data_IF_591819125006
#
_entry.id   IF_591819125006
#
_cell.length_a   1.000
_cell.length_b   1.000
_cell.length_c   1.000
_cell.angle_alpha   90.00
_cell.angle_beta   90.00
_cell.angle_gamma   90.00
#
_symmetry.space_group_name_H-M   'P 1'
#
loop_
_entity.id
_entity.type
_entity.pdbx_description
1 polymer ?
#
# COMPACT_ATOMS: atom_id res chain seq x y z
N UNK A 1 -2.24 42.73 19.04
CA UNK A 1 -2.98 41.38 18.34
C UNK A 1 -2.39 40.30 19.48
N UNK A 2 -3.58 39.20 20.35
CA UNK A 2 -3.44 38.34 20.54
C UNK A 2 -2.54 37.33 19.89
N UNK A 3 -1.28 36.96 19.79
CA UNK A 3 -0.90 35.11 18.78
C UNK A 3 -2.45 34.41 19.18
N UNK A 4 -2.56 33.95 18.56
CA UNK A 4 -3.45 32.58 18.21
C UNK A 4 -3.01 31.55 19.29
N UNK A 5 -4.12 30.60 20.61
CA UNK A 5 -3.13 29.85 21.68
C UNK A 5 -2.22 28.82 20.38
N UNK A 6 -0.99 28.37 21.54
CA UNK A 6 -0.51 27.25 20.44
C UNK A 6 -0.98 25.90 19.92
N UNK A 7 -1.13 25.50 19.12
CA UNK A 7 -1.72 24.05 19.00
C UNK A 7 -1.30 23.02 19.99
N UNK A 8 -2.47 21.88 20.65
CA UNK A 8 -1.88 21.44 21.96
C UNK A 8 -1.93 19.98 21.02
N UNK A 9 -1.13 19.34 22.31
CA UNK A 9 -1.33 17.52 21.61
C UNK A 9 -2.75 16.78 21.36
N UNK A 10 -3.92 17.47 22.49
CA UNK A 10 -4.88 16.77 21.96
C UNK A 10 -5.75 17.13 20.67
N UNK A 11 -5.62 18.25 20.46
CA UNK A 11 -6.19 18.82 19.39
C UNK A 11 -5.48 18.74 18.15
N UNK A 12 -4.25 17.76 18.07
CA UNK A 12 -3.70 17.33 16.96
C UNK A 12 -4.02 15.83 17.18
N UNK A 13 -3.89 15.10 17.84
CA UNK A 13 -4.66 13.90 18.49
C UNK A 13 -6.10 13.79 17.35
N UNK A 14 -7.06 14.88 18.09
CA UNK A 14 -8.52 14.48 17.93
C UNK A 14 -8.76 15.12 16.82
N UNK A 15 -7.45 15.88 15.80
CA UNK A 15 -8.28 16.13 14.63
C UNK A 15 -7.64 15.05 13.77
N UNK A 16 -6.75 14.05 13.71
CA UNK A 16 -5.88 12.75 13.09
C UNK A 16 -6.90 11.90 13.39
N UNK A 17 -7.97 11.51 14.84
CA UNK A 17 -8.90 10.39 14.85
C UNK A 17 -10.17 10.74 14.11
N UNK A 18 -10.67 12.00 14.07
CA UNK A 18 -11.64 12.60 12.96
C UNK A 18 -11.63 12.27 11.83
N UNK A 19 -10.32 12.41 11.43
CA UNK A 19 -9.69 11.63 9.72
C UNK A 19 -9.79 10.34 9.36
N UNK A 20 -10.28 9.62 10.43
CA UNK A 20 -10.61 8.00 10.29
C UNK A 20 -9.03 7.49 10.92
N UNK A 21 -8.16 8.01 10.90
CA UNK A 21 -6.63 7.56 11.01
C UNK A 21 -6.52 6.87 12.61
N UNK A 22 -6.03 5.39 12.80
CA UNK A 22 -5.88 5.07 14.03
C UNK A 22 -5.11 6.11 15.24
N UNK A 23 -5.48 5.62 16.27
CA UNK A 23 -4.88 7.08 17.57
C UNK A 23 -3.61 6.57 18.03
N UNK A 24 -3.03 8.02 17.33
CA UNK A 24 -1.23 8.23 17.05
C UNK A 24 -0.94 7.90 19.14
N UNK A 25 0.51 7.47 19.29
CA UNK A 25 0.80 7.80 20.67
C UNK A 25 1.02 9.23 20.54
N UNK A 26 0.77 9.59 21.96
CA UNK A 26 1.62 10.85 22.53
C UNK A 26 3.30 10.83 22.10
N UNK A 27 3.86 10.14 22.38
CA UNK A 27 5.09 9.82 22.04
C UNK A 27 5.82 10.42 20.20
N UNK A 28 4.64 9.85 19.54
CA UNK A 28 4.95 9.78 18.14
C UNK A 28 4.84 11.71 17.78
N UNK A 29 3.98 11.97 18.64
CA UNK A 29 3.28 13.86 18.64
C UNK A 29 4.05 14.55 18.93
N UNK A 30 4.93 14.37 20.09
CA UNK A 30 5.65 15.73 20.61
C UNK A 30 6.60 16.05 19.66
N UNK A 31 7.79 15.26 18.83
CA UNK A 31 8.59 16.09 18.22
C UNK A 31 8.11 16.73 17.20
N UNK A 32 6.81 16.33 16.60
CA UNK A 32 5.76 16.76 15.19
C UNK A 32 5.35 18.41 16.01
N UNK A 33 5.08 18.55 17.37
CA UNK A 33 4.86 19.56 18.04
C UNK A 33 5.85 20.52 18.18
N UNK A 34 6.91 19.86 18.69
CA UNK A 34 7.91 20.38 19.74
C UNK A 34 9.29 20.88 18.87
N UNK A 35 9.24 20.47 17.26
CA UNK A 35 10.49 20.31 16.34
C UNK A 35 11.02 21.56 16.29
N UNK A 36 12.45 21.73 16.72
CA UNK A 36 13.31 23.02 16.76
C UNK A 36 13.42 23.69 15.64
N UNK A 37 12.52 23.68 14.23
CA UNK A 37 12.28 24.21 13.07
C UNK A 37 11.21 25.43 13.38
N UNK A 38 10.76 25.06 14.51
CA UNK A 38 9.63 26.12 14.72
C UNK A 38 10.10 27.56 15.09
N UNK A 39 11.26 27.68 16.14
CA UNK A 39 11.64 28.39 16.73
C UNK A 39 11.39 29.96 16.38
N UNK A 40 11.01 29.94 14.68
CA UNK A 40 9.91 31.47 14.46
C UNK A 40 9.08 31.87 13.50
N UNK A 41 8.26 30.69 14.15
CA UNK A 41 6.85 30.82 13.54
C UNK A 41 6.32 29.48 14.00
N UNK A 42 5.29 29.71 14.55
CA UNK A 42 4.18 28.54 15.08
C UNK A 42 3.60 27.81 13.74
N UNK A 43 3.53 26.71 13.36
CA UNK A 43 2.99 26.35 12.23
C UNK A 43 1.67 26.16 12.55
N UNK A 44 0.96 26.30 11.31
CA UNK A 44 -0.88 26.26 11.74
C UNK A 44 -0.89 24.60 12.05
N UNK A 45 -2.12 24.68 12.52
CA UNK A 45 -2.74 23.32 13.21
C UNK A 45 -3.11 22.62 11.57
N UNK A 46 -3.21 22.60 10.61
CA UNK A 46 -3.34 22.04 9.82
C UNK A 46 -2.08 21.57 9.07
N UNK A 47 -1.09 22.37 9.13
CA UNK A 47 0.04 21.65 8.40
C UNK A 47 0.92 20.75 9.24
N UNK A 48 0.52 21.01 10.99
CA UNK A 48 1.01 20.07 11.92
C UNK A 48 -0.14 18.37 11.44
N UNK A 49 -1.01 18.72 11.36
CA UNK A 49 -1.83 17.69 11.08
C UNK A 49 -1.74 16.76 9.93
N UNK A 50 -1.58 17.59 8.76
CA UNK A 50 -0.55 17.52 7.14
C UNK A 50 0.62 16.70 7.81
N UNK A 51 1.55 16.61 8.28
CA UNK A 51 2.62 16.40 8.80
C UNK A 51 2.49 15.45 9.56
N UNK A 52 1.55 15.12 10.72
CA UNK A 52 1.99 14.11 11.34
C UNK A 52 1.14 12.61 10.26
N UNK A 53 -0.16 13.23 9.68
CA UNK A 53 -0.78 12.05 8.48
C UNK A 53 0.56 11.40 7.80
N UNK A 54 1.03 12.29 7.08
CA UNK A 54 2.31 11.84 6.45
C UNK A 54 3.01 10.60 6.85
N UNK A 55 4.09 11.58 8.17
CA UNK A 55 4.92 10.51 8.79
C UNK A 55 4.27 8.85 9.50
N UNK A 56 2.68 8.99 9.74
CA UNK A 56 2.33 7.90 10.26
C UNK A 56 1.60 7.22 9.29
N UNK A 57 1.59 7.45 7.91
CA UNK A 57 1.35 6.41 6.54
C UNK A 57 2.77 5.86 6.18
N UNK A 58 4.21 6.71 6.95
CA UNK A 58 5.21 6.14 5.84
C UNK A 58 5.87 5.69 7.07
N UNK A 59 5.64 5.28 8.49
CA UNK A 59 6.18 4.60 9.36
C UNK A 59 5.73 3.51 9.75
N UNK A 60 6.39 2.34 10.54
CA UNK A 60 5.82 0.49 10.82
C UNK A 60 5.19 0.89 11.93
N UNK A 61 3.98 0.41 11.46
CA UNK A 61 3.28 0.49 12.63
C UNK A 61 3.58 -0.72 13.48
N UNK A 62 4.41 -1.33 13.64
CA UNK A 62 5.21 -2.80 14.53
C UNK A 62 6.05 -1.83 15.70
N UNK A 63 6.29 -0.69 15.31
CA UNK A 63 7.17 0.34 16.17
C UNK A 63 6.94 0.75 17.77
N UNK A 64 7.02 0.50 18.16
CA UNK A 64 6.68 0.71 20.03
C UNK A 64 6.71 2.22 19.44
N UNK A 65 5.57 2.63 20.54
CA UNK A 65 5.26 4.55 20.73
C UNK A 65 4.84 5.29 19.45
N UNK A 66 4.47 4.11 17.79
CA UNK A 66 3.89 4.91 17.13
C UNK A 66 2.05 5.24 17.29
N UNK A 67 1.64 4.35 17.68
CA UNK A 67 0.36 3.70 17.79
C UNK A 67 -0.20 3.71 19.38
N UNK A 68 -1.27 4.28 19.88
CA UNK A 68 -1.55 3.95 21.37
C UNK A 68 -1.24 2.35 21.60
N UNK A 69 -1.04 2.62 23.05
CA UNK A 69 -0.85 1.02 23.33
C UNK A 69 -2.29 0.19 24.31
N UNK A 70 -3.58 1.26 23.74
CA UNK A 70 -5.05 0.59 23.18
C UNK A 70 -5.37 0.31 22.07
N UNK A 71 -4.69 0.15 21.50
CA UNK A 71 -5.29 0.40 19.92
C UNK A 71 -5.14 -1.81 19.77
N UNK A 72 -6.61 -1.60 18.96
CA UNK A 72 -7.06 -2.82 18.73
C UNK A 72 -5.86 -3.90 17.92
N UNK A 73 -5.96 -5.15 18.47
CA UNK A 73 -4.62 -5.95 17.87
C UNK A 73 -5.51 -7.48 17.05
N UNK A 74 -4.77 -8.19 15.99
CA UNK A 74 -5.76 -9.30 16.04
C UNK A 74 -5.23 -10.40 17.27
N UNK A 75 -6.44 -11.48 17.18
CA UNK A 75 -6.52 -11.94 18.16
C UNK A 75 -5.66 -13.31 18.06
N UNK A 76 -4.98 -14.08 19.08
CA UNK A 76 -3.80 -14.40 18.79
C UNK A 76 -4.28 -15.82 18.01
N UNK A 77 -5.56 -16.29 18.10
CA UNK A 77 -5.54 -17.58 16.91
C UNK A 77 -6.39 -17.31 15.87
N UNK A 78 -6.29 -16.12 14.99
CA UNK A 78 -6.88 -15.45 13.66
C UNK A 78 -6.23 -16.34 12.72
N UNK A 79 -4.95 -16.88 12.68
CA UNK A 79 -4.54 -17.58 11.48
C UNK A 79 -5.08 -18.76 11.80
N UNK A 80 -5.57 -19.40 13.15
CA UNK A 80 -5.50 -20.78 13.23
C UNK A 80 -7.03 -21.46 11.96
N UNK A 81 -6.82 -22.46 11.31
CA UNK A 81 -7.34 -22.54 10.17
C UNK A 81 -8.44 -23.47 10.57
N UNK A 82 -8.40 -23.83 12.12
CA UNK A 82 -9.24 -24.24 12.92
C UNK A 82 -10.94 -23.71 12.94
N UNK A 83 -10.85 -22.57 12.95
CA UNK A 83 -11.91 -21.69 13.04
C UNK A 83 -12.44 -21.62 12.00
N UNK A 84 -14.00 -22.12 11.78
CA UNK A 84 -14.58 -22.05 10.46
C UNK A 84 -15.15 -20.15 9.90
N UNK A 85 -15.63 -20.02 10.79
CA UNK A 85 -15.63 -18.60 10.63
C UNK A 85 -15.90 -17.63 11.65
N UNK A 86 -15.57 -16.75 11.65
CA UNK A 86 -15.74 -15.34 12.73
C UNK A 86 -15.62 -14.03 12.24
N UNK A 87 -15.76 -13.35 13.24
CA UNK A 87 -15.97 -11.70 12.55
C UNK A 87 -15.02 -10.95 13.91
N UNK A 88 -14.58 -10.01 12.94
CA UNK A 88 -13.66 -8.70 14.27
C UNK A 88 -14.44 -8.00 14.84
N UNK A 89 -14.03 -8.07 16.42
CA UNK A 89 -14.64 -7.25 17.69
C UNK A 89 -14.65 -5.40 17.21
N UNK A 90 -13.68 -5.72 16.73
CA UNK A 90 -12.74 -4.30 16.67
C UNK A 90 -12.67 -3.74 15.36
N UNK A 91 -11.95 -2.00 15.51
CA UNK A 91 -11.06 -1.96 14.19
C UNK A 91 -9.85 -1.84 14.37
N UNK A 92 -9.23 -3.01 13.27
CA UNK A 92 -7.84 -3.13 13.49
C UNK A 92 -7.24 -2.17 12.35
N UNK A 93 -6.29 -1.60 12.95
CA UNK A 93 -4.98 -1.09 12.06
C UNK A 93 -4.02 -2.14 11.55
N UNK A 94 -3.93 -1.88 10.29
CA UNK A 94 -3.20 -2.79 9.40
C UNK A 94 -1.81 -2.44 8.67
N UNK A 95 -1.14 -3.04 8.34
CA UNK A 95 0.31 -2.66 7.06
C UNK A 95 0.09 -3.82 5.96
N UNK A 96 0.12 -3.65 4.79
CA UNK A 96 0.09 -4.26 3.92
C UNK A 96 1.96 -4.47 3.75
N UNK A 97 1.96 -6.13 3.90
CA UNK A 97 3.48 -6.51 3.40
C UNK A 97 3.79 -7.21 2.64
N UNK A 98 2.87 -7.54 1.61
CA UNK A 98 2.50 -8.04 0.04
C UNK A 98 1.70 -8.20 -0.65
N UNK A 99 1.17 -8.05 -1.87
CA UNK A 99 0.53 -8.71 -2.69
C UNK A 99 0.79 -9.08 -3.35
N UNK A 100 -0.19 -10.02 -4.32
CA UNK A 100 -0.59 -11.17 -5.24
C UNK A 100 -1.98 -10.94 -5.76
N UNK A 101 -1.67 -10.85 -6.94
CA UNK A 101 -2.96 -11.15 -8.15
C UNK A 101 -3.28 -12.34 -8.36
N UNK A 102 -4.06 -12.55 -8.26
CA UNK A 102 -4.58 -14.18 -8.58
C UNK A 102 -5.28 -14.37 -9.66
N UNK A 103 -5.59 -13.47 -10.38
CA UNK A 103 -5.95 -13.20 -12.00
C UNK A 103 -4.75 -13.76 -13.25
N UNK A 104 -4.09 -13.53 -12.44
CA UNK A 104 -2.57 -13.49 -13.21
C UNK A 104 -1.55 -14.99 -13.49
N UNK A 105 -1.07 -15.63 -14.07
CA UNK A 105 -0.31 -16.41 -14.09
C UNK A 105 0.86 -15.85 -13.51
N UNK A 106 1.64 -16.65 -12.46
CA UNK A 106 3.03 -16.52 -11.65
C UNK A 106 4.48 -16.42 -13.28
N UNK A 107 4.06 -16.85 -14.12
CA UNK A 107 4.41 -17.17 -15.58
C UNK A 107 4.33 -15.51 -16.26
N UNK A 108 3.04 -15.21 -16.59
CA UNK A 108 2.57 -14.61 -17.27
C UNK A 108 3.47 -12.73 -16.30
N UNK A 109 3.26 -13.17 -15.33
CA UNK A 109 4.30 -11.69 -14.35
C UNK A 109 5.88 -11.84 -14.12
N UNK A 110 5.85 -13.01 -14.43
CA UNK A 110 7.50 -13.27 -14.36
C UNK A 110 7.97 -12.96 -15.91
N UNK A 111 7.70 -13.25 -16.91
CA UNK A 111 7.39 -12.48 -18.71
C UNK A 111 7.54 -10.99 -18.77
N UNK A 112 6.30 -10.43 -17.87
CA UNK A 112 6.20 -9.06 -17.72
C UNK A 112 6.91 -8.26 -17.52
N UNK A 113 7.53 -8.87 -16.31
CA UNK A 113 8.77 -7.95 -15.03
C UNK A 113 9.92 -8.13 -16.53
N UNK A 114 10.62 -9.42 -16.48
CA UNK A 114 11.62 -9.61 -18.04
C UNK A 114 11.22 -8.32 -18.87
N UNK A 115 10.47 -8.46 -19.62
CA UNK A 115 10.08 -7.60 -20.52
C UNK A 115 10.40 -6.02 -20.23
N UNK A 116 9.98 -5.56 -19.38
CA UNK A 116 9.76 -4.69 -18.66
C UNK A 116 11.25 -3.91 -18.12
N UNK A 117 12.11 -5.20 -17.66
CA UNK A 117 13.88 -4.99 -17.79
C UNK A 117 14.42 -4.75 -19.18
N UNK A 118 13.78 -5.78 -20.43
CA UNK A 118 14.66 -5.63 -21.09
C UNK A 118 14.03 -4.05 -21.99
N UNK A 119 12.88 -3.65 -21.96
CA UNK A 119 12.49 -2.58 -22.46
C UNK A 119 11.42 -2.83 -24.03
N UNK A 120 11.09 -3.90 -23.69
CA UNK A 120 10.15 -4.78 -24.62
C UNK A 120 8.95 -4.40 -24.55
N UNK A 121 8.03 -3.31 -25.23
CA UNK A 121 6.83 -3.55 -25.25
C UNK A 121 5.90 -4.34 -26.43
N UNK A 122 5.20 -5.43 -25.81
CA UNK A 122 4.38 -6.27 -26.85
C UNK A 122 3.19 -5.61 -27.10
N UNK A 123 2.63 -4.92 -28.10
CA UNK A 123 1.76 -4.41 -28.70
C UNK A 123 0.97 -5.66 -29.55
N UNK A 124 0.08 -6.40 -29.32
CA UNK A 124 -0.53 -7.78 -29.95
C UNK A 124 0.66 -8.91 -29.53
N UNK A 125 0.35 -9.37 -30.63
CA UNK A 125 1.48 -10.99 -30.57
C UNK A 125 2.88 -10.52 -31.32
N UNK A 126 3.23 -9.11 -31.36
CA UNK A 126 4.61 -8.70 -31.89
C UNK A 126 5.42 -7.76 -30.99
N UNK A 127 6.51 -8.24 -30.38
CA UNK A 127 7.38 -7.71 -29.54
C UNK A 127 7.75 -6.47 -29.74
N UNK A 128 7.76 -4.63 -29.51
CA UNK A 128 8.26 -4.01 -30.08
C UNK A 128 9.86 -3.31 -29.16
N UNK A 129 10.54 -3.50 -29.50
CA UNK A 129 11.77 -2.90 -28.70
C UNK A 129 12.16 -1.81 -28.60
N UNK A 130 12.21 -1.07 -27.74
CA UNK A 130 12.01 0.52 -27.90
C UNK A 130 13.48 0.78 -28.08
N UNK A 131 13.53 1.54 -29.15
CA UNK A 131 15.01 1.99 -29.30
C UNK A 131 15.33 3.17 -28.84
N UNK A 132 16.40 3.46 -27.83
CA UNK A 132 15.99 5.49 -27.35
C UNK A 132 16.96 5.84 -28.73
N UNK A 133 15.73 6.92 -29.50
CA UNK A 133 16.10 7.58 -30.15
C UNK A 133 16.98 8.89 -29.48
N UNK A 134 18.24 9.00 -30.04
CA UNK A 134 18.99 10.21 -30.00
C UNK A 134 18.53 11.50 -29.85
N UNK A 135 18.99 12.19 -29.34
CA UNK A 135 18.50 13.62 -29.53
C UNK A 135 18.91 14.31 -30.97
N UNK A 136 18.18 15.00 -32.07
CA UNK A 136 17.92 15.30 -32.83
C UNK A 136 19.13 16.14 -33.37
N UNK A 137 19.24 15.75 -35.25
CA UNK A 137 19.18 16.75 -36.03
C UNK A 137 19.06 16.52 -37.38
N UNK A 138 18.11 16.55 -38.36
CA UNK A 138 18.17 16.43 -39.24
C UNK A 138 16.44 16.86 -40.13
N UNK A 139 16.46 17.67 -40.59
CA UNK A 139 15.30 18.17 -41.55
C UNK A 139 14.80 17.28 -42.31
N UNK A 140 12.83 17.64 -42.79
CA UNK A 140 12.38 17.33 -44.26
C UNK A 140 11.96 15.78 -44.53
N UNK A 141 11.28 14.80 -44.53
CA UNK A 141 10.13 14.79 -45.60
C UNK A 141 9.01 14.05 -44.88
N UNK A 142 8.03 14.81 -45.41
CA UNK A 142 6.32 14.24 -45.71
C UNK A 142 6.08 13.06 -45.70
N UNK A 143 5.62 11.89 -44.55
CA UNK A 143 4.64 10.92 -44.75
C UNK A 143 3.89 11.16 -43.89
N UNK A 144 2.53 11.27 -43.74
CA UNK A 144 1.42 10.86 -42.60
C UNK A 144 1.23 9.67 -42.67
N UNK A 145 0.98 9.17 -41.11
CA UNK A 145 0.48 7.85 -40.75
C UNK A 145 -0.83 7.73 -40.71
N UNK A 146 -1.95 7.13 -40.65
CA UNK A 146 -2.96 7.15 -40.21
C UNK A 146 -3.52 7.09 -38.67
N UNK A 147 -4.44 8.23 -38.24
CA UNK A 147 -5.43 8.24 -37.01
C UNK A 147 -5.48 7.26 -36.92
N UNK A 148 -5.47 5.81 -35.54
CA UNK A 148 -6.24 5.20 -35.23
C UNK A 148 -5.51 4.59 -33.88
N UNK A 149 -6.23 4.37 -32.68
CA UNK A 149 -6.02 3.10 -31.81
C UNK A 149 -4.31 3.59 -30.90
N UNK A 150 -5.01 4.69 -30.24
CA UNK A 150 -4.44 4.60 -28.83
C UNK A 150 -4.73 3.23 -28.04
N UNK A 151 -3.76 2.12 -27.89
CA UNK A 151 -3.75 1.10 -27.48
C UNK A 151 -3.62 1.32 -25.40
N UNK A 152 -4.54 1.01 -25.05
CA UNK A 152 -4.20 1.04 -23.23
C UNK A 152 -3.03 0.59 -22.92
N UNK A 153 -2.83 1.69 -22.03
CA UNK A 153 -1.20 0.94 -21.11
C UNK A 153 -2.01 -0.19 -20.14
N UNK A 154 -1.56 -1.62 -20.19
CA UNK A 154 -1.76 -2.81 -19.45
C UNK A 154 -2.56 -2.34 -18.34
N UNK A 155 -3.62 -2.59 -18.78
CA UNK A 155 -4.79 -2.00 -18.04
C UNK A 155 -4.37 -2.36 -16.15
N UNK A 156 -4.43 -1.97 -15.55
CA UNK A 156 -4.13 -2.52 -13.69
C UNK A 156 -4.93 -3.58 -14.05
N UNK A 157 -4.38 -4.78 -13.49
CA UNK A 157 -5.14 -6.45 -13.46
C UNK A 157 -6.40 -5.89 -12.29
N UNK A 158 -7.74 -6.25 -12.88
CA UNK A 158 -8.52 -5.52 -11.73
C UNK A 158 -9.20 -7.03 -10.57
N UNK A 159 -8.11 -8.15 -10.55
CA UNK A 159 -7.81 -9.37 -10.01
C UNK A 159 -8.40 -9.22 -8.99
N UNK A 160 -8.90 -10.51 -8.12
CA UNK A 160 -9.13 -10.97 -6.47
C UNK A 160 -7.58 -10.79 -6.12
N UNK A 161 -7.12 -9.34 -5.13
CA UNK A 161 -5.95 -9.43 -4.87
C UNK A 161 -5.66 -10.80 -3.07
N UNK A 162 -5.10 -11.58 -3.44
CA UNK A 162 -4.15 -12.02 -1.98
C UNK A 162 -3.53 -11.23 -1.32
N UNK A 163 -3.40 -10.39 -0.08
CA UNK A 163 -2.79 -9.49 0.94
C UNK A 163 -2.19 -10.20 1.57
N UNK A 164 -0.95 -9.53 2.15
CA UNK A 164 -0.71 -9.78 3.07
C UNK A 164 -0.41 -9.02 4.48
N UNK A 165 -1.86 -8.87 5.39
CA UNK A 165 -1.50 -7.56 6.40
C UNK A 165 -0.77 -7.87 7.11
N UNK A 166 -0.24 -6.65 8.06
CA UNK A 166 0.53 -7.15 9.61
C UNK A 166 -0.51 -6.14 10.74
N UNK A 167 -0.21 -6.66 11.90
CA UNK A 167 -1.07 -5.75 12.69
C UNK A 167 0.14 -4.86 13.35
N UNK A 168 -0.67 -4.01 14.67
CA UNK A 168 0.49 -3.20 14.89
C UNK A 168 1.21 -3.98 16.53
N UNK A 169 0.80 -5.49 16.47
CA UNK A 169 1.68 -6.58 17.49
C UNK A 169 2.46 -7.44 16.40
N UNK A 170 2.82 -7.02 14.95
CA UNK A 170 3.50 -7.77 14.50
C UNK A 170 2.64 -8.80 13.83
N UNK A 171 1.19 -9.37 13.93
CA UNK A 171 0.85 -10.57 13.78
C UNK A 171 0.89 -10.60 12.03
N UNK A 172 0.68 -11.26 11.30
CA UNK A 172 0.65 -11.65 10.25
C UNK A 172 -0.23 -12.40 9.85
N UNK A 173 -1.08 -11.79 9.17
CA UNK A 173 -2.67 -12.72 8.14
C UNK A 173 -2.74 -12.39 6.81
N UNK A 174 -3.03 -13.55 6.10
CA UNK A 174 -3.46 -13.62 4.96
C UNK A 174 -5.04 -12.64 5.09
N UNK A 175 -5.60 -12.04 3.60
CA UNK A 175 -6.53 -11.76 3.21
C UNK A 175 -6.91 -11.87 2.22
N UNK A 176 -8.01 -12.36 1.72
CA UNK A 176 -8.64 -12.29 0.11
C UNK A 176 -9.29 -11.37 -0.25
N UNK A 177 -9.82 -10.52 -1.25
CA UNK A 177 -10.44 -9.74 -2.06
C UNK A 177 -11.49 -10.60 -2.53
N UNK A 178 -12.62 -10.38 -1.44
CA UNK A 178 -14.14 -11.02 -2.06
C UNK A 178 -14.72 -10.44 -2.44
N UNK A 179 -14.78 -8.68 -2.25
CA UNK A 179 -15.43 -8.13 -3.27
C UNK A 179 -14.54 -6.86 -3.75
N UNK A 180 -14.51 -6.43 -4.47
CA UNK A 180 -13.84 -5.70 -5.31
C UNK A 180 -13.05 -4.21 -4.03
N UNK A 181 -12.51 -3.65 -3.85
CA UNK A 181 -12.04 -2.88 -3.06
C UNK A 181 -11.43 -2.02 -3.90
N UNK A 182 -12.06 -0.47 -3.36
CA UNK A 182 -10.82 0.51 -4.33
C UNK A 182 -9.48 0.76 -3.74
N UNK A 183 -8.99 1.46 -4.62
CA UNK A 183 -7.62 1.23 -4.26
C UNK A 183 -6.59 0.20 -3.73
N UNK A 184 -7.10 -1.42 -3.75
CA UNK A 184 -6.20 -2.48 -3.69
C UNK A 184 -5.86 -2.67 -4.79
N UNK A 185 -4.43 -3.38 -4.93
CA UNK A 185 -3.59 -3.71 -6.13
C UNK A 185 -2.74 -3.96 -6.58
N UNK A 186 -1.51 -4.39 -7.01
CA UNK A 186 -0.47 -4.60 -7.35
C UNK A 186 0.43 -3.06 -7.33
N UNK A 187 1.22 -2.93 -7.12
CA UNK A 187 2.35 -1.84 -7.49
C UNK A 187 2.40 -1.53 -8.94
N UNK A 188 1.52 -0.05 -9.18
CA UNK A 188 1.60 1.39 -8.71
C UNK A 188 0.38 1.68 -7.93
N UNK A 189 -0.57 1.01 -8.18
CA UNK A 189 -1.61 1.20 -7.54
C UNK A 189 -1.90 1.31 -6.15
N UNK A 190 -1.06 0.29 -5.22
CA UNK A 190 -0.99 0.26 -3.94
C UNK A 190 0.75 0.28 -4.20
N UNK A 191 1.11 0.46 -2.72
CA UNK A 191 2.46 0.83 -2.41
C UNK A 191 2.69 -0.24 -1.36
N UNK A 192 3.34 -0.72 -1.26
CA UNK A 192 3.65 -1.68 0.36
C UNK A 192 4.19 -1.32 1.44
N UNK A 193 3.46 -1.32 2.62
CA UNK A 193 3.72 -0.32 3.74
C UNK A 193 2.76 0.04 4.01
N UNK A 194 1.44 0.17 2.56
CA UNK A 194 0.00 0.58 2.52
C UNK A 194 -0.27 0.46 3.80
N UNK A 195 -1.54 1.51 4.96
CA UNK A 195 -2.05 1.56 6.04
C UNK A 195 -3.57 0.76 5.47
N UNK A 196 -4.16 0.04 5.68
CA UNK A 196 -5.11 -0.14 6.04
C UNK A 196 -6.15 -0.68 7.53
N UNK A 197 -6.91 -0.03 7.49
CA UNK A 197 -8.03 -0.44 8.59
C UNK A 197 -9.11 -1.49 8.22
N UNK A 198 -8.92 -2.46 8.84
CA UNK A 198 -9.93 -3.47 8.78
C UNK A 198 -11.33 -3.20 9.69
N UNK A 199 -12.62 -2.80 9.69
CA UNK A 199 -13.77 -2.38 10.52
C UNK A 199 -13.79 -3.40 11.40
N UNK A 200 -14.86 -3.05 12.77
CA UNK A 200 -15.65 -4.30 13.04
C UNK A 200 -16.38 -4.99 12.29
N UNK A 201 -16.34 -6.33 12.85
CA UNK A 201 -16.99 -7.74 11.55
C UNK A 201 -16.77 -7.45 10.15
N UNK A 202 -15.72 -7.13 9.46
CA UNK A 202 -14.73 -7.87 9.04
C UNK A 202 -14.51 -9.66 8.84
N UNK A 203 -14.94 -10.70 8.34
CA UNK A 203 -15.11 -11.98 8.45
C UNK A 203 -13.75 -12.42 8.07
N UNK A 204 -13.55 -13.20 9.12
CA UNK A 204 -12.27 -14.05 8.94
C UNK A 204 -12.68 -15.80 8.86
N UNK A 205 -11.92 -16.25 8.01
CA UNK A 205 -12.43 -17.75 7.64
C UNK A 205 -11.43 -18.60 7.31
N UNK A 206 -11.73 -19.77 8.31
CA UNK A 206 -10.25 -20.54 8.08
C UNK A 206 -9.14 -20.09 7.59
N UNK A 207 -8.83 -19.06 9.03
CA UNK A 207 -7.33 -18.48 9.27
C UNK A 207 -6.67 -17.15 8.18
N UNK A 208 -8.09 -16.70 7.51
CA UNK A 208 -7.99 -16.11 6.55
C UNK A 208 -9.56 -14.66 6.12
N UNK A 209 -8.39 -13.35 6.03
CA UNK A 209 -9.59 -12.10 6.52
C UNK A 209 -10.43 -12.10 5.08
N UNK A 210 -11.38 -11.79 5.16
CA UNK A 210 -12.35 -11.70 3.87
C UNK A 210 -12.52 -10.34 3.36
N UNK A 211 -11.80 -9.82 2.52
CA UNK A 211 -12.16 -8.23 2.08
C UNK A 211 -12.85 -7.90 0.96
N UNK A 212 -14.07 -7.29 2.18
CA UNK A 212 -15.21 -6.27 1.46
C UNK A 212 -15.42 -4.69 1.60
N UNK A 213 -15.65 -4.25 0.23
CA UNK A 213 -15.32 -2.57 0.40
C UNK A 213 -16.57 -2.21 1.76
N UNK A 214 -17.23 -2.59 2.16
CA UNK A 214 -18.05 -2.20 3.54
C UNK A 214 -16.85 -2.38 4.82
N UNK A 215 -16.31 -3.35 4.40
CA UNK A 215 -14.79 -3.94 6.16
C UNK A 215 -13.56 -3.17 5.77
N UNK A 216 -13.25 -2.43 4.93
CA UNK A 216 -11.92 -2.00 4.82
C UNK A 216 -12.02 -0.68 4.13
N UNK A 217 -11.26 0.08 4.71
CA UNK A 217 -10.43 1.41 4.62
C UNK A 217 -9.06 1.50 4.69
N UNK A 218 -8.70 1.50 2.96
CA UNK A 218 -7.50 2.22 2.83
C UNK A 218 -7.02 3.45 2.88
N UNK A 219 -6.23 3.47 3.70
CA UNK A 219 -5.56 4.82 4.18
C UNK A 219 -4.34 5.57 3.40
N UNK A 220 -3.82 4.62 3.02
CA UNK A 220 -2.52 4.74 1.76
C UNK A 220 -1.63 5.05 2.88
N UNK A 221 -0.25 5.37 2.04
CA UNK A 221 0.65 5.33 2.49
C UNK A 221 2.38 4.66 1.79
N UNK A 222 2.89 4.75 2.46
CA UNK A 222 4.41 3.78 1.74
C UNK A 222 5.62 3.73 2.48
N UNK A 223 6.21 2.24 2.63
CA UNK A 223 7.20 2.34 3.67
C UNK A 223 8.14 1.85 2.58
N UNK A 224 9.01 3.32 2.27
CA UNK A 224 10.24 2.97 1.30
C UNK A 224 11.30 1.96 1.36
N UNK A 225 11.90 1.25 2.28
CA UNK A 225 12.29 0.55 2.51
C UNK A 225 12.10 -0.73 2.07
N UNK A 226 10.77 -1.02 2.74
CA UNK A 226 9.72 -2.89 2.20
C UNK A 226 9.35 -2.46 1.29
N UNK A 227 9.07 -1.49 0.39
CA UNK A 227 8.50 -1.42 -1.12
C UNK A 227 9.40 -1.67 -1.89
N UNK A 228 10.82 -0.94 -1.77
CA UNK A 228 11.77 -1.39 -2.65
C UNK A 228 12.55 -2.98 -2.07
N UNK A 229 12.41 -3.23 -0.94
CA UNK A 229 12.86 -4.87 -1.31
C UNK A 229 12.17 -5.65 -1.85
N UNK A 230 10.53 -5.41 -1.31
CA UNK A 230 9.66 -6.20 -2.32
C UNK A 230 9.36 -6.02 -3.58
N UNK A 231 9.77 -4.79 -3.95
CA UNK A 231 9.76 -5.11 -5.33
C UNK A 231 10.98 -5.72 -6.37
N UNK A 232 12.02 -5.35 -5.84
CA UNK A 232 13.54 -5.86 -6.21
C UNK A 232 13.13 -7.47 -6.05
N UNK A 233 12.74 -7.80 -5.14
CA UNK A 233 12.50 -9.46 -4.82
C UNK A 233 11.22 -9.94 -5.16
N UNK A 234 10.33 -9.67 -5.94
CA UNK A 234 9.64 -9.84 -6.49
C UNK A 234 9.14 -11.14 -7.78
N UNK A 235 10.77 -11.16 -8.49
CA UNK A 235 10.89 -11.75 -9.46
C UNK A 235 11.05 -13.31 -8.93
N UNK A 236 12.36 -12.54 -8.10
CA UNK A 236 13.04 -14.33 -7.43
C UNK A 236 11.73 -14.96 -6.49
N UNK A 237 10.81 -14.65 -6.01
CA UNK A 237 9.93 -15.05 -4.93
C UNK A 237 8.89 -15.82 -5.89
N UNK A 238 8.65 -15.08 -7.27
CA UNK A 238 7.65 -15.54 -8.47
C UNK A 238 8.14 -16.74 -8.82
N UNK A 239 9.78 -16.97 -9.36
CA UNK A 239 10.45 -17.84 -9.92
C UNK A 239 10.44 -19.28 -8.96
N UNK A 240 10.55 -18.81 -7.53
CA UNK A 240 11.18 -19.92 -6.60
C UNK A 240 9.76 -20.51 -5.94
N UNK A 241 8.67 -19.85 -6.33
CA UNK A 241 6.84 -20.07 -6.19
C UNK A 241 6.82 -21.40 -7.71
N UNK A 242 7.33 -21.24 -8.51
CA UNK A 242 6.91 -22.22 -9.92
C UNK A 242 7.07 -23.89 -8.91
N UNK A 243 6.73 -24.52 -8.71
CA UNK A 243 7.17 -26.10 -9.54
C UNK A 243 8.03 -26.22 -10.01
N UNK A 244 8.98 -27.12 -9.76
CA UNK A 244 10.83 -27.09 -10.49
C UNK A 244 10.44 -28.47 -11.42
N UNK A 245 10.35 -27.86 -12.94
CA UNK A 245 11.24 -28.73 -13.84
C UNK A 245 12.21 -29.29 -12.98
N UNK A 246 12.36 -30.45 -12.56
CA UNK A 246 13.37 -31.44 -12.09
C UNK A 246 13.91 -31.78 -13.70
N UNK A 247 14.95 -31.84 -14.42
CA UNK A 247 15.19 -31.89 -15.26
C UNK A 247 16.70 -33.36 -14.80
#
# INVERSE_FOLDING_TARGET
MMNPPSPTLAQLTHALTSSGLPTPAPSFLSPILNSPNTSQRTPPLTSLVATARLRLLQSDITHPGILASTTATFPRNISAATVVSASLSADIPCQVLGVEDLSLSRWDVICALESERKGETTKGREVIRVLPTPPEDSTQATQSPPTTSSSPAPSPSLGPFKILLQDAAGQRVYAFELRRVEKLGCPPVMNIGCKVVLRRGAKVARGVVLLEPATVVVLGGKMEGEDRKWREGREERLRGGLPGRED
#
